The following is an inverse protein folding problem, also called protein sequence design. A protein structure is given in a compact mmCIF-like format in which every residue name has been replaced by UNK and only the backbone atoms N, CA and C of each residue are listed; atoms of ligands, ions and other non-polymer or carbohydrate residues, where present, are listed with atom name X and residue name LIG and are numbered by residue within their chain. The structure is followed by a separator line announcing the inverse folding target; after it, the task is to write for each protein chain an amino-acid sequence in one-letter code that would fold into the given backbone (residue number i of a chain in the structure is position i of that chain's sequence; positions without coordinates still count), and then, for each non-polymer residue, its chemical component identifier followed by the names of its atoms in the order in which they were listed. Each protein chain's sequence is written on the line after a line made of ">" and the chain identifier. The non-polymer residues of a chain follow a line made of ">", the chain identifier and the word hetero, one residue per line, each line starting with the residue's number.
data_IF_844846185906
#
_entry.id   IF_844846185906
#
_cell.length_a   1.000
_cell.length_b   1.000
_cell.length_c   1.000
_cell.angle_alpha   90.00
_cell.angle_beta   90.00
_cell.angle_gamma   90.00
#
_symmetry.space_group_name_H-M   'P 1'
#
loop_
_entity.id
_entity.type
_entity.pdbx_description
1 polymer ?
#
# COMPACT_ATOMS: atom_id res chain seq x y z
N UNK A 1 2.32 46.04 7.82
CA UNK A 1 1.09 46.22 7.73
C UNK A 1 0.82 44.52 7.81
N UNK A 2 1.05 44.08 8.91
CA UNK A 2 0.69 42.50 8.48
C UNK A 2 -0.93 42.34 8.74
N UNK A 3 -1.36 41.84 7.17
CA UNK A 3 -3.09 41.46 7.55
C UNK A 3 -3.13 39.91 7.85
N UNK A 4 -3.90 39.04 8.74
CA UNK A 4 -3.64 38.19 8.85
C UNK A 4 -5.02 37.52 8.65
N UNK A 5 -4.65 36.96 7.04
CA UNK A 5 -5.66 36.11 6.88
C UNK A 5 -4.70 34.90 5.99
N UNK A 6 -4.10 33.62 6.34
CA UNK A 6 -4.83 32.85 7.58
C UNK A 6 -5.79 31.66 6.25
N UNK A 7 -5.04 30.96 6.01
CA UNK A 7 -6.08 29.10 5.90
C UNK A 7 -6.19 29.53 4.31
N UNK A 8 -5.93 29.85 3.33
CA UNK A 8 -6.98 29.22 2.11
C UNK A 8 -5.92 28.57 1.20
N UNK A 9 -6.72 27.01 0.79
CA UNK A 9 -6.43 26.71 -0.12
C UNK A 9 -5.08 25.66 -0.17
N UNK A 10 -4.96 24.93 0.76
CA UNK A 10 -4.34 23.41 0.31
C UNK A 10 -5.94 22.84 -0.12
N UNK A 11 -5.28 22.31 -1.77
CA UNK A 11 -6.56 21.97 -2.27
C UNK A 11 -7.34 20.56 -1.51
N UNK A 12 -8.67 20.99 -1.84
CA UNK A 12 -9.74 19.98 -1.22
C UNK A 12 -9.30 18.52 -1.92
N UNK A 13 -8.54 18.41 -2.88
CA UNK A 13 -8.26 17.17 -3.58
C UNK A 13 -6.95 15.92 -3.09
N UNK A 14 -6.54 16.47 -1.68
CA UNK A 14 -5.47 15.13 -0.98
C UNK A 14 -6.37 14.44 -0.22
N UNK A 15 -8.17 14.66 0.18
CA UNK A 15 -8.92 13.85 1.80
C UNK A 15 -8.98 12.61 0.19
N UNK A 16 -9.92 13.38 -1.01
CA UNK A 16 -10.57 11.94 -1.58
C UNK A 16 -9.06 10.92 -2.49
N UNK A 17 -8.15 11.15 -2.38
CA UNK A 17 -7.38 10.36 -3.30
C UNK A 17 -6.56 9.47 -1.87
N UNK A 18 -6.00 9.84 -0.96
CA UNK A 18 -5.68 9.15 0.47
C UNK A 18 -6.91 8.49 0.90
N UNK A 19 -8.15 8.23 0.93
CA UNK A 19 -8.87 7.36 1.27
C UNK A 19 -8.65 6.20 0.38
N UNK A 20 -8.77 6.62 -0.79
CA UNK A 20 -9.38 5.87 -2.10
C UNK A 20 -7.84 4.96 -2.26
N UNK A 21 -6.66 5.73 -1.91
CA UNK A 21 -5.18 4.65 -1.28
C UNK A 21 -5.48 3.72 -0.41
N UNK A 22 -6.03 4.27 0.69
CA UNK A 22 -6.44 3.23 2.15
C UNK A 22 -7.18 2.24 1.79
N UNK A 23 -8.56 2.54 0.56
CA UNK A 23 -9.22 1.25 0.72
C UNK A 23 -8.94 0.83 -0.29
N UNK A 24 -8.35 1.04 -0.98
CA UNK A 24 -7.42 -0.03 -1.92
C UNK A 24 -6.11 -1.23 -1.71
N UNK A 25 -5.66 -0.67 -0.52
CA UNK A 25 -4.38 -0.97 -0.45
C UNK A 25 -5.09 -2.26 0.88
N UNK A 26 -6.26 -1.86 1.91
CA UNK A 26 -6.74 -3.07 2.53
C UNK A 26 -7.81 -4.54 1.25
N UNK A 27 -8.21 -3.83 -0.20
CA UNK A 27 -8.69 -4.61 -0.93
C UNK A 27 -7.14 -5.64 -1.38
N UNK A 28 -6.18 -4.84 -1.55
CA UNK A 28 -5.01 -5.09 -1.93
C UNK A 28 -4.67 -6.38 -1.33
N UNK A 29 -4.43 -6.14 0.22
CA UNK A 29 -3.80 -7.15 1.36
C UNK A 29 -4.93 -8.30 1.06
N UNK A 30 -6.28 -8.25 1.14
CA UNK A 30 -7.37 -9.50 0.91
C UNK A 30 -6.67 -9.97 -0.10
N UNK A 31 -6.80 -9.77 -1.05
CA UNK A 31 -6.60 -10.50 -1.87
C UNK A 31 -4.93 -11.11 -2.05
N UNK A 32 -3.74 -10.45 -1.44
CA UNK A 32 -2.60 -11.02 -1.53
C UNK A 32 -2.26 -11.10 0.28
N UNK A 33 -2.93 -12.22 0.56
CA UNK A 33 -2.96 -12.58 1.98
C UNK A 33 -2.32 -11.80 3.09
N UNK A 34 -3.43 -11.67 4.13
CA UNK A 34 -2.96 -10.24 5.22
C UNK A 34 -1.96 -10.19 5.76
N UNK A 35 -1.61 -11.66 6.10
CA UNK A 35 0.15 -11.70 6.92
C UNK A 35 1.40 -11.14 5.89
N UNK A 36 1.35 -11.72 4.62
CA UNK A 36 2.33 -11.05 3.97
C UNK A 36 2.22 -9.27 3.68
N UNK A 37 1.02 -9.24 3.40
CA UNK A 37 1.03 -7.64 3.44
C UNK A 37 1.78 -6.93 4.87
N UNK A 38 1.00 -7.64 5.93
CA UNK A 38 1.64 -6.94 7.32
C UNK A 38 3.54 -7.18 7.94
N UNK A 39 3.23 -8.25 7.29
CA UNK A 39 5.11 -8.81 7.08
C UNK A 39 6.06 -7.38 6.17
N UNK A 40 5.08 -6.84 5.05
CA UNK A 40 5.84 -6.21 4.13
C UNK A 40 5.41 -4.50 4.37
N UNK A 41 4.91 -4.23 5.46
CA UNK A 41 4.60 -3.00 5.59
C UNK A 41 3.34 -2.73 4.84
N UNK A 42 2.31 -3.16 3.93
CA UNK A 42 1.70 -3.07 3.19
C UNK A 42 2.56 -3.19 1.75
N UNK A 43 3.66 -3.50 1.44
CA UNK A 43 4.08 -3.58 -0.01
C UNK A 43 3.66 -4.85 -0.61
N UNK A 44 2.44 -4.99 -1.72
CA UNK A 44 1.67 -5.83 -2.13
C UNK A 44 2.09 -5.47 -4.09
N UNK A 45 2.02 -6.51 -5.02
CA UNK A 45 2.10 -5.99 -6.22
C UNK A 45 0.80 -5.28 -6.88
N UNK A 46 1.31 -4.18 -7.63
CA UNK A 46 0.07 -4.11 -8.36
C UNK A 46 -0.77 -4.54 -9.32
N UNK A 47 -1.60 -5.36 -8.71
CA UNK A 47 -2.21 -6.04 -9.98
C UNK A 47 -2.24 -7.25 -10.15
N UNK A 48 -3.41 -8.02 -10.87
CA UNK A 48 -3.19 -9.44 -10.86
C UNK A 48 -1.68 -10.12 -11.63
N UNK A 49 -1.45 -9.46 -12.91
CA UNK A 49 -0.26 -9.74 -12.84
C UNK A 49 0.92 -9.19 -13.01
N UNK A 50 1.42 -8.65 -12.11
CA UNK A 50 2.36 -7.66 -11.58
C UNK A 50 3.42 -8.63 -11.05
N UNK A 51 4.58 -8.15 -11.42
CA UNK A 51 5.82 -8.86 -11.26
C UNK A 51 6.09 -8.82 -9.66
N UNK A 52 6.39 -10.35 -8.80
CA UNK A 52 6.75 -9.97 -7.84
C UNK A 52 8.10 -9.08 -7.38
N UNK A 53 8.86 -8.98 -7.98
CA UNK A 53 9.76 -7.62 -8.01
C UNK A 53 9.55 -6.64 -7.14
N UNK A 54 8.32 -5.72 -8.16
CA UNK A 54 7.46 -4.52 -7.14
C UNK A 54 7.90 -4.27 -5.90
N UNK A 55 7.51 -5.73 -5.18
CA UNK A 55 7.75 -5.66 -4.10
C UNK A 55 8.59 -6.82 -3.38
N UNK A 56 10.38 -6.36 -3.23
CA UNK A 56 11.20 -7.76 -2.90
C UNK A 56 10.96 -8.29 -1.56
N UNK A 57 10.76 -7.47 -0.65
CA UNK A 57 9.96 -8.47 0.84
C UNK A 57 9.28 -9.16 0.14
N UNK A 58 7.67 -9.43 -0.53
CA UNK A 58 7.14 -10.05 -0.70
C UNK A 58 7.41 -11.34 -1.38
N UNK A 59 8.15 -11.01 -2.30
CA UNK A 59 8.88 -11.86 -2.94
C UNK A 59 10.06 -12.91 -2.51
N UNK A 60 10.46 -12.64 -1.40
CA UNK A 60 11.60 -13.11 -0.78
C UNK A 60 10.99 -13.92 0.95
N UNK A 61 9.53 -13.70 0.60
CA UNK A 61 8.93 -13.75 1.79
C UNK A 61 8.78 -15.73 1.40
N UNK A 62 9.74 -16.64 2.44
CA UNK A 62 9.27 -17.63 2.70
C UNK A 62 8.67 -18.37 3.85
N UNK A 63 8.35 -20.01 3.69
CA UNK A 63 7.75 -20.38 4.52
C UNK A 63 9.29 -21.38 5.19
N UNK A 64 9.08 -21.74 7.02
CA UNK A 64 9.95 -22.48 7.08
C UNK A 64 10.56 -23.57 6.38
N UNK A 65 9.85 -24.15 5.37
CA UNK A 65 10.32 -25.04 3.95
C UNK A 65 11.15 -24.87 3.14
N UNK A 66 11.15 -23.34 3.16
CA UNK A 66 12.11 -22.61 1.79
C UNK A 66 11.06 -22.46 0.98
N UNK A 67 9.82 -22.95 0.94
CA UNK A 67 8.95 -22.27 -0.47
C UNK A 67 8.57 -20.83 -0.33
N UNK A 68 7.93 -20.45 -1.38
CA UNK A 68 7.64 -18.83 -1.14
C UNK A 68 6.32 -18.89 -0.36
N UNK A 69 6.02 -18.54 0.92
CA UNK A 69 5.14 -17.68 1.60
C UNK A 69 3.70 -17.39 0.56
N UNK A 70 4.28 -16.55 -0.02
CA UNK A 70 3.33 -15.53 -0.50
C UNK A 70 2.54 -15.26 -1.80
N UNK A 71 1.67 -15.43 -2.82
CA UNK A 71 1.35 -16.29 -3.59
C UNK A 71 -0.07 -15.30 -3.68
#
# INVERSE_FOLDING_TARGET
>A
MNNPLGFILVPVLDVQELVLNQIELERQCIKYRVNCCGKCNGCVPWGPYADKAQCPCYRDLKNPKGKDKCS
#
